data_IF_792561546568
#
_entry.id   IF_792561546568
#
_cell.length_a   1.000
_cell.length_b   1.000
_cell.length_c   1.000
_cell.angle_alpha   90.00
_cell.angle_beta   90.00
_cell.angle_gamma   90.00
#
_symmetry.space_group_name_H-M   'P 1'
#
loop_
_entity.id
_entity.type
_entity.pdbx_description
1 polymer ?
#
# COMPACT_ATOMS: atom_id res chain seq x y z
N UNK A 1 13.73 42.92 -1.83
CA UNK A 1 11.95 42.42 -2.02
C UNK A 1 12.30 40.94 -2.01
N UNK A 2 13.09 39.94 -2.61
CA UNK A 2 13.18 38.34 -2.25
C UNK A 2 12.46 37.97 -0.71
N UNK A 3 14.16 39.03 -0.19
CA UNK A 3 13.34 38.30 1.06
C UNK A 3 12.55 38.96 2.19
N UNK A 4 12.29 39.99 2.22
CA UNK A 4 10.69 40.33 2.48
C UNK A 4 9.48 38.93 2.00
N UNK A 5 9.65 39.13 0.73
CA UNK A 5 8.61 37.98 0.44
C UNK A 5 8.84 36.67 0.86
N UNK A 6 9.56 35.77 1.42
CA UNK A 6 10.02 35.26 1.73
C UNK A 6 9.86 35.06 3.50
N UNK A 7 10.05 36.46 3.98
CA UNK A 7 9.67 36.20 5.54
C UNK A 7 8.07 36.41 5.57
N UNK A 8 7.59 36.76 4.51
CA UNK A 8 6.20 37.18 4.82
C UNK A 8 5.35 35.82 4.15
N UNK A 9 5.91 34.82 3.11
CA UNK A 9 5.63 33.82 2.91
C UNK A 9 5.94 32.63 4.72
N UNK A 10 6.98 32.76 4.79
CA UNK A 10 7.07 32.30 6.39
C UNK A 10 5.79 32.45 7.55
N UNK A 11 5.75 33.60 7.59
CA UNK A 11 4.82 33.47 8.62
C UNK A 11 3.22 33.56 8.35
N UNK A 12 2.89 33.65 7.02
CA UNK A 12 1.44 33.71 6.64
C UNK A 12 0.82 32.22 6.91
N UNK A 13 -0.03 31.96 7.98
CA UNK A 13 -0.44 31.17 8.19
C UNK A 13 -1.21 30.55 6.99
N UNK A 14 -1.99 30.77 6.04
CA UNK A 14 -2.82 30.24 4.72
C UNK A 14 -1.40 29.88 4.10
N UNK A 15 -0.70 30.50 3.68
CA UNK A 15 0.32 29.95 2.40
C UNK A 15 1.17 28.68 3.59
N UNK A 16 1.41 28.43 4.54
CA UNK A 16 1.91 27.27 5.65
C UNK A 16 0.78 25.94 5.57
N UNK A 17 -0.09 26.55 5.66
CA UNK A 17 -1.10 25.36 5.27
C UNK A 17 -1.74 24.98 4.08
N UNK A 18 -1.92 25.50 2.72
CA UNK A 18 -2.26 24.65 1.82
C UNK A 18 -0.98 24.97 0.66
N UNK A 19 0.19 25.26 0.69
CA UNK A 19 1.33 25.29 0.38
C UNK A 19 1.53 23.94 0.77
N UNK A 20 1.94 22.26 0.26
CA UNK A 20 2.70 21.52 0.06
C UNK A 20 3.97 22.00 0.15
N UNK A 21 4.70 21.50 1.39
CA UNK A 21 6.48 21.09 1.06
C UNK A 21 6.62 20.60 -0.20
N UNK A 22 7.24 21.26 -1.04
CA UNK A 22 8.50 20.12 -2.02
C UNK A 22 9.63 19.82 -2.02
N UNK A 23 9.43 19.10 -0.53
CA UNK A 23 11.06 18.43 -0.46
C UNK A 23 10.87 17.08 -0.12
N UNK A 24 12.22 16.30 -0.42
CA UNK A 24 12.20 15.08 -0.64
C UNK A 24 12.03 14.26 1.06
N UNK A 25 11.13 13.40 0.72
CA UNK A 25 10.77 12.95 2.21
C UNK A 25 12.27 12.98 3.07
N UNK A 26 12.22 13.32 4.35
CA UNK A 26 13.79 13.04 4.71
C UNK A 26 13.53 11.84 5.56
N UNK A 27 14.76 10.91 5.42
CA UNK A 27 15.34 9.60 5.39
C UNK A 27 15.06 8.60 4.43
N UNK A 28 16.17 7.82 4.90
CA UNK A 28 16.21 6.59 3.88
C UNK A 28 14.67 5.15 4.06
N UNK A 29 14.53 5.09 2.96
CA UNK A 29 13.54 4.07 3.33
C UNK A 29 14.23 2.70 4.19
N UNK A 30 13.28 2.42 5.03
CA UNK A 30 13.30 1.46 6.02
C UNK A 30 13.06 0.03 5.61
N UNK A 31 13.77 -1.44 5.08
CA UNK A 31 13.17 -2.27 4.40
C UNK A 31 12.78 -3.44 6.16
N UNK A 32 12.34 -3.67 5.38
CA UNK A 32 11.49 -5.26 6.05
C UNK A 32 12.87 -6.28 5.90
N UNK A 33 13.41 -6.75 7.32
CA UNK A 33 14.09 -7.95 7.05
C UNK A 33 13.59 -8.99 6.47
N UNK A 34 14.56 -9.63 5.46
CA UNK A 34 14.35 -10.81 5.26
C UNK A 34 14.32 -12.23 5.54
N UNK A 35 13.27 -12.70 5.50
CA UNK A 35 12.98 -13.87 6.45
C UNK A 35 13.94 -15.19 6.08
N UNK A 36 14.33 -16.20 7.16
CA UNK A 36 15.22 -16.70 7.21
C UNK A 36 14.58 -17.89 6.71
N UNK A 37 13.38 -18.35 6.56
CA UNK A 37 12.72 -19.62 5.66
C UNK A 37 11.30 -19.70 4.72
N UNK A 38 10.96 -20.11 4.25
CA UNK A 38 9.83 -20.20 3.45
C UNK A 38 8.53 -19.64 4.24
N UNK A 39 7.50 -19.20 4.01
CA UNK A 39 6.57 -18.95 4.89
C UNK A 39 6.46 -18.22 6.17
N UNK A 40 7.81 -17.97 6.30
CA UNK A 40 7.97 -17.10 7.74
C UNK A 40 6.95 -16.41 7.63
N UNK A 41 7.04 -15.01 6.69
CA UNK A 41 6.89 -14.00 6.27
C UNK A 41 5.75 -14.06 5.15
N UNK A 42 4.43 -13.65 5.48
CA UNK A 42 3.28 -13.78 4.48
C UNK A 42 3.38 -12.47 4.21
N UNK A 43 3.07 -12.17 3.10
CA UNK A 43 2.49 -10.77 2.56
C UNK A 43 1.04 -10.66 1.64
N UNK A 44 -0.36 -10.24 2.01
CA UNK A 44 -1.45 -10.27 1.70
C UNK A 44 -2.10 -8.75 1.33
N UNK A 45 -2.50 -8.73 -0.04
CA UNK A 45 -2.74 -7.84 -0.82
C UNK A 45 -4.51 -8.16 -1.89
N UNK A 46 -4.87 -7.40 -2.15
CA UNK A 46 -6.29 -7.10 -3.17
C UNK A 46 -6.07 -6.12 -4.54
N UNK A 47 -5.71 -6.90 -5.44
CA UNK A 47 -6.12 -6.13 -6.60
C UNK A 47 -7.72 -6.19 -6.99
N UNK A 48 -8.12 -5.04 -6.64
CA UNK A 48 -9.50 -4.61 -6.58
C UNK A 48 -9.79 -4.04 -8.53
N UNK A 49 -11.07 -3.76 -8.51
CA UNK A 49 -11.43 -2.54 -9.69
C UNK A 49 -11.32 -3.00 -11.15
N UNK A 50 -11.54 -4.56 -11.07
CA UNK A 50 -10.63 -5.70 -12.57
C UNK A 50 -12.06 -5.27 -12.86
N UNK A 51 -12.24 -5.57 -14.59
CA UNK A 51 -13.31 -5.99 -15.38
C UNK A 51 -13.52 -7.15 -15.28
N UNK A 52 -14.86 -7.48 -14.59
CA UNK A 52 -15.49 -9.03 -14.52
C UNK A 52 -15.49 -9.71 -15.49
N UNK A 53 -14.71 -11.14 -14.71
CA UNK A 53 -14.17 -12.00 -15.58
C UNK A 53 -15.21 -13.27 -14.77
N UNK A 54 -15.62 -13.99 -14.94
CA UNK A 54 -16.22 -15.41 -14.48
C UNK A 54 -16.96 -14.66 -12.78
N UNK A 55 -17.50 -13.80 -12.89
CA UNK A 55 -17.67 -13.32 -11.77
C UNK A 55 -17.07 -12.59 -10.48
N UNK A 56 -15.89 -12.73 -11.27
CA UNK A 56 -14.99 -12.30 -10.04
C UNK A 56 -14.30 -11.03 -10.85
N UNK A 57 -14.04 -9.72 -10.02
CA UNK A 57 -13.60 -8.56 -9.91
C UNK A 57 -12.42 -8.43 -8.93
N UNK A 58 -12.19 -8.70 -8.21
CA UNK A 58 -10.88 -9.19 -7.09
C UNK A 58 -10.13 -10.23 -6.79
N UNK A 59 -8.84 -9.50 -7.12
CA UNK A 59 -7.70 -11.01 -6.72
C UNK A 59 -7.48 -10.24 -5.61
N UNK A 60 -7.25 -11.79 -4.57
CA UNK A 60 -6.67 -12.38 -3.61
C UNK A 60 -5.23 -12.27 -3.64
N UNK A 61 -4.57 -11.65 -3.15
CA UNK A 61 -2.84 -12.39 -3.40
C UNK A 61 -1.80 -12.44 -2.76
N UNK A 62 -1.51 -13.72 -2.49
CA UNK A 62 -0.93 -14.10 -0.85
C UNK A 62 0.73 -14.73 -1.35
N UNK A 63 1.65 -13.98 -0.90
CA UNK A 63 3.11 -14.11 -1.44
C UNK A 63 3.72 -14.76 -0.25
N UNK A 64 4.45 -15.55 -0.69
CA UNK A 64 5.89 -16.12 1.06
C UNK A 64 6.90 -14.90 0.51
N UNK A 65 7.21 -14.01 1.53
CA UNK A 65 8.55 -12.77 1.17
C UNK A 65 9.71 -13.52 0.39
N UNK A 66 9.85 -14.72 1.08
CA UNK A 66 11.73 -15.36 1.02
C UNK A 66 11.50 -15.63 -0.30
N UNK A 67 10.43 -17.17 -0.55
CA UNK A 67 10.62 -17.62 -2.09
C UNK A 67 10.22 -16.59 -3.25
N UNK A 68 9.31 -15.85 -2.80
CA UNK A 68 8.60 -15.05 -4.05
C UNK A 68 7.05 -16.22 -4.25
N UNK A 69 6.92 -17.00 -3.80
CA UNK A 69 6.13 -17.86 -4.02
C UNK A 69 4.84 -16.78 -4.09
N UNK A 70 3.52 -17.48 -5.22
CA UNK A 70 2.24 -16.35 -5.07
C UNK A 70 1.25 -17.33 -5.50
N UNK A 71 0.15 -16.89 -4.18
CA UNK A 71 -0.77 -17.30 -4.84
C UNK A 71 -2.11 -16.56 -5.04
N UNK A 72 -2.80 -16.67 -6.34
CA UNK A 72 -3.77 -15.86 -7.06
C UNK A 72 -5.36 -16.20 -6.83
N UNK A 73 -6.17 -16.18 -5.95
CA UNK A 73 -7.37 -16.22 -5.78
C UNK A 73 -8.61 -15.09 -6.11
N UNK A 74 -9.62 -15.89 -7.09
CA UNK A 74 -10.32 -14.62 -7.70
C UNK A 74 -11.53 -14.79 -6.46
N UNK A 75 -11.78 -13.45 -5.96
CA UNK A 75 -12.83 -13.00 -5.60
C UNK A 75 -14.05 -12.22 -6.31
N UNK A 76 -15.32 -12.15 -5.51
CA UNK A 76 -16.18 -11.58 -6.05
C UNK A 76 -16.86 -10.45 -5.13
N UNK A 77 -16.63 -9.54 -5.33
CA UNK A 77 -17.73 -8.68 -3.78
C UNK A 77 -19.30 -8.79 -3.84
N UNK A 78 -19.97 -8.78 -2.67
CA UNK A 78 -19.22 -8.21 -1.78
C UNK A 78 -18.51 -9.88 -1.04
N UNK A 79 -17.23 -9.69 -0.30
CA UNK A 79 -16.59 -11.04 0.58
C UNK A 79 -16.28 -10.22 1.93
N UNK A 80 -16.15 -10.60 2.81
CA UNK A 80 -16.29 -10.89 4.28
C UNK A 80 -14.61 -11.34 4.74
N UNK A 81 -14.06 -10.55 6.03
CA UNK A 81 -12.75 -10.99 6.65
C UNK A 81 -12.67 -13.20 6.86
N UNK A 82 -14.10 -13.37 7.15
CA UNK A 82 -13.95 -14.19 7.18
C UNK A 82 -14.07 -15.68 5.97
N UNK A 83 -14.27 -15.18 5.05
CA UNK A 83 -14.44 -15.71 4.09
C UNK A 83 -13.11 -15.55 3.29
N UNK A 84 -12.40 -14.46 3.61
CA UNK A 84 -11.43 -14.49 3.13
C UNK A 84 -9.89 -15.24 3.77
N UNK A 85 -10.39 -15.41 5.22
CA UNK A 85 -9.76 -16.43 6.06
C UNK A 85 -9.68 -17.44 6.04
N UNK A 86 -10.75 -17.84 4.99
CA UNK A 86 -11.14 -19.47 4.74
C UNK A 86 -10.04 -19.53 3.49
N UNK A 87 -10.27 -18.96 2.50
CA UNK A 87 -9.78 -19.06 1.28
C UNK A 87 -8.46 -18.90 1.92
N UNK A 88 -7.27 -18.42 2.57
CA UNK A 88 -5.86 -18.14 3.64
C UNK A 88 -5.46 -19.71 3.28
N UNK A 89 -6.48 -20.19 4.45
CA UNK A 89 -6.31 -22.03 5.08
C UNK A 89 -6.64 -22.68 4.15
N UNK A 90 -7.35 -22.61 3.20
CA UNK A 90 -7.12 -23.85 1.99
C UNK A 90 -5.94 -24.03 1.34
#
# INVERSE_FOLDING_TARGET
MKAMVSTYVSTCNVCQRVKVEQLPKPGLLQPLSIPQGAWEVITVDFIEGLPQSKKAICILVIIDKFTKYAHFIALSHPYTAIEVAMLYLD
#
